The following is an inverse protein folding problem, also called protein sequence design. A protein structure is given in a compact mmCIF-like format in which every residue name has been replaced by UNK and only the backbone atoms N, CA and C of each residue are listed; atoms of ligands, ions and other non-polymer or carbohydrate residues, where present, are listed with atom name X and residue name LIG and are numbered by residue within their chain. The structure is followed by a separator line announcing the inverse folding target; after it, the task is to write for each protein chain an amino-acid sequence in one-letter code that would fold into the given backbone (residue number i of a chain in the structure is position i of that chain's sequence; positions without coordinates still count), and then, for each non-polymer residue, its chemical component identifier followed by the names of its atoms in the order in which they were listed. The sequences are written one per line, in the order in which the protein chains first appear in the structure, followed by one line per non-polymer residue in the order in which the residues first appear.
data_IF_872555911671
#
_entry.id   IF_872555911671
#
_cell.length_a   1.000
_cell.length_b   1.000
_cell.length_c   1.000
_cell.angle_alpha   90.00
_cell.angle_beta   90.00
_cell.angle_gamma   90.00
#
_symmetry.space_group_name_H-M   'P 1'
#
loop_
_entity.id
_entity.type
_entity.pdbx_description
1 polymer ?
#
# COMPACT_ATOMS: atom_id res chain seq x y z
N UNK A 1 -0.07 20.73 -4.26
CA UNK A 1 -1.35 21.10 -5.13
C UNK A 1 -1.73 19.95 -6.38
N UNK A 2 -1.01 19.78 -7.05
CA UNK A 2 -1.58 18.89 -8.37
C UNK A 2 -1.77 17.71 -7.80
N UNK A 3 -0.65 17.29 -7.22
CA UNK A 3 -0.25 15.44 -6.91
C UNK A 3 -2.28 15.22 -5.83
N UNK A 4 -2.20 15.97 -5.06
CA UNK A 4 -3.28 16.08 -3.88
C UNK A 4 -4.43 15.57 -4.69
N UNK A 5 -4.90 16.66 -5.92
CA UNK A 5 -5.64 16.39 -7.10
C UNK A 5 -5.87 14.94 -7.56
N UNK A 6 -4.94 14.42 -8.14
CA UNK A 6 -4.91 12.99 -8.81
C UNK A 6 -5.01 12.27 -7.88
N UNK A 7 -4.23 12.05 -6.52
CA UNK A 7 -4.91 10.79 -5.64
C UNK A 7 -6.23 11.22 -4.98
N UNK A 8 -7.12 12.45 -4.76
CA UNK A 8 -8.14 12.19 -4.83
C UNK A 8 -9.18 11.27 -5.80
N UNK A 9 -8.78 11.69 -7.23
CA UNK A 9 -9.35 11.38 -8.29
C UNK A 9 -9.44 9.81 -8.65
N UNK A 10 -8.21 9.47 -7.92
CA UNK A 10 -7.76 7.49 -7.59
C UNK A 10 -8.36 6.92 -6.53
N UNK A 11 -9.71 7.60 -5.89
CA UNK A 11 -10.65 7.05 -4.95
C UNK A 11 -11.24 6.48 -5.85
N UNK A 12 -12.06 5.03 -4.53
CA UNK A 12 -12.85 4.24 -5.73
C UNK A 12 -14.16 5.13 -5.00
N UNK A 13 -14.27 5.53 -3.99
CA UNK A 13 -15.93 6.62 -3.73
C UNK A 13 -15.17 7.62 -3.94
N UNK A 14 -16.38 8.58 -4.37
CA UNK A 14 -15.69 9.77 -4.42
C UNK A 14 -17.35 10.49 -4.31
N UNK A 15 -17.73 11.26 -2.92
CA UNK A 15 -18.49 11.76 -2.77
C UNK A 15 -18.93 13.01 -3.42
N UNK A 16 -20.09 13.61 -4.06
CA UNK A 16 -20.67 14.46 -4.93
C UNK A 16 -19.89 16.07 -4.71
N UNK A 17 -20.07 16.03 -3.46
CA UNK A 17 -19.57 17.55 -2.88
C UNK A 17 -17.85 17.58 -2.61
N UNK A 18 -17.52 16.52 -2.66
CA UNK A 18 -15.89 16.27 -2.54
C UNK A 18 -15.19 16.50 -3.87
N UNK A 19 -16.25 16.03 -4.86
CA UNK A 19 -15.95 16.08 -6.75
C UNK A 19 -15.79 17.03 -6.96
N UNK A 20 -17.00 18.39 -6.52
CA UNK A 20 -17.42 19.51 -6.92
C UNK A 20 -15.90 20.22 -6.62
N UNK A 21 -15.78 19.91 -4.99
CA UNK A 21 -14.33 20.63 -4.37
C UNK A 21 -12.78 20.41 -4.85
N UNK A 22 -12.49 19.11 -5.34
CA UNK A 22 -11.49 18.57 -6.00
C UNK A 22 -11.48 19.79 -7.58
N UNK A 23 -13.05 19.26 -8.07
CA UNK A 23 -12.69 20.15 -9.43
C UNK A 23 -12.27 21.78 -9.46
N UNK A 24 -12.58 22.38 -8.02
CA UNK A 24 -12.03 23.41 -7.77
C UNK A 24 -10.74 23.65 -7.80
N UNK A 25 -9.93 23.13 -6.87
CA UNK A 25 -8.80 22.37 -7.01
C UNK A 25 -8.19 22.36 -7.99
N UNK A 26 -8.53 21.61 -9.00
CA UNK A 26 -7.98 21.67 -10.37
C UNK A 26 -7.90 22.55 -11.41
N UNK A 27 -9.18 23.13 -11.06
CA UNK A 27 -8.86 24.48 -11.83
C UNK A 27 -8.12 25.81 -11.30
N UNK A 28 -8.33 25.51 -10.55
CA UNK A 28 -7.29 26.48 -9.64
C UNK A 28 -5.75 26.08 -9.64
N UNK A 29 -5.19 25.02 -9.68
CA UNK A 29 -4.17 24.23 -10.17
C UNK A 29 -3.32 24.98 -11.12
N UNK A 30 -4.83 24.36 -12.43
CA UNK A 30 -4.11 25.17 -14.02
C UNK A 30 -4.32 26.36 -14.11
N UNK A 31 -4.89 27.35 -13.43
CA UNK A 31 -4.98 28.85 -13.67
C UNK A 31 -3.30 29.59 -12.94
N UNK A 32 -3.05 28.83 -11.78
CA UNK A 32 -1.58 29.07 -11.39
C UNK A 32 -0.47 28.44 -11.73
N UNK A 33 -0.41 27.32 -12.43
CA UNK A 33 0.32 27.20 -13.57
C UNK A 33 0.41 27.69 -14.73
N UNK A 34 -0.70 27.80 -15.16
CA UNK A 34 -0.29 29.37 -16.34
C UNK A 34 -0.19 30.62 -15.98
N UNK A 35 -0.25 30.66 -15.26
CA UNK A 35 0.38 31.95 -14.67
C UNK A 35 1.69 31.91 -14.20
N UNK A 36 2.58 31.04 -13.54
CA UNK A 36 3.60 31.23 -13.05
C UNK A 36 4.66 30.21 -14.71
N UNK A 37 4.08 29.66 -15.23
CA UNK A 37 4.83 29.07 -16.21
C UNK A 37 5.02 29.54 -17.61
N UNK A 38 3.53 29.58 -17.85
CA UNK A 38 2.94 29.86 -19.28
C UNK A 38 2.85 31.33 -19.47
N UNK A 39 2.43 31.88 -18.42
CA UNK A 39 2.28 33.96 -18.73
C UNK A 39 1.41 34.47 -20.00
N UNK A 40 0.29 33.33 -20.51
CA UNK A 40 0.00 33.79 -21.54
C UNK A 40 0.30 33.99 -22.90
N UNK A 41 1.63 33.69 -22.85
CA UNK A 41 2.52 33.64 -23.80
C UNK A 41 2.60 32.35 -24.84
N UNK A 42 2.13 32.81 -25.98
CA UNK A 42 1.76 31.95 -27.00
C UNK A 42 3.04 30.57 -27.29
N UNK A 43 4.51 30.95 -27.28
CA UNK A 43 5.96 30.09 -27.07
C UNK A 43 5.62 29.48 -26.29
N UNK A 44 5.32 29.52 -25.23
CA UNK A 44 5.04 28.49 -24.51
C UNK A 44 4.15 27.36 -23.74
N UNK A 45 2.96 27.83 -25.00
CA UNK A 45 1.86 26.33 -24.86
C UNK A 45 2.51 25.28 -24.40
N UNK A 46 3.66 25.12 -25.24
CA UNK A 46 4.21 23.64 -24.87
C UNK A 46 4.27 23.00 -23.24
N UNK A 47 4.41 24.06 -21.98
CA UNK A 47 4.50 23.77 -21.07
C UNK A 47 2.99 22.92 -20.45
N UNK A 48 1.93 23.14 -20.79
CA UNK A 48 0.55 22.97 -20.66
C UNK A 48 0.73 21.14 -21.74
N UNK A 49 1.44 20.08 -21.23
CA UNK A 49 1.46 18.95 -21.17
C UNK A 49 -0.21 18.69 -20.91
N UNK A 50 -0.19 17.12 -21.83
CA UNK A 50 -1.90 16.61 -21.79
C UNK A 50 -2.22 16.24 -20.05
N UNK A 51 -0.92 16.08 -19.23
CA UNK A 51 -0.98 15.39 -17.64
C UNK A 51 -1.77 16.74 -17.18
N UNK A 52 -1.00 18.02 -17.73
CA UNK A 52 -1.49 19.58 -16.86
C UNK A 52 -3.16 19.73 -17.25
N UNK A 53 -3.33 19.71 -18.82
CA UNK A 53 -4.84 19.76 -18.94
C UNK A 53 -5.96 18.64 -18.41
N UNK A 54 -5.34 17.66 -18.95
CA UNK A 54 -6.52 16.87 -18.53
C UNK A 54 -7.19 16.42 -16.97
N UNK A 55 -6.63 17.35 -15.70
CA UNK A 55 -6.92 17.77 -14.88
C UNK A 55 -8.56 18.56 -14.62
N UNK A 56 -8.39 19.08 -15.16
CA UNK A 56 -9.46 20.14 -15.00
C UNK A 56 -10.88 19.10 -15.98
N UNK A 57 -10.64 17.99 -16.63
CA UNK A 57 -11.71 16.74 -16.98
C UNK A 57 -11.61 16.17 -16.04
N UNK A 58 -11.08 15.96 -15.22
CA UNK A 58 -11.19 14.37 -14.32
C UNK A 58 -12.61 14.37 -13.85
N UNK A 59 -13.11 15.50 -12.99
CA UNK A 59 -14.07 15.28 -12.46
C UNK A 59 -15.48 15.07 -13.20
N UNK A 60 -15.44 15.85 -14.49
CA UNK A 60 -16.94 15.72 -15.49
C UNK A 60 -16.35 14.23 -15.89
N UNK A 61 -15.59 13.55 -16.27
CA UNK A 61 -14.60 12.27 -16.73
C UNK A 61 -15.06 11.22 -15.13
N UNK A 62 -15.23 11.25 -14.12
CA UNK A 62 -15.87 11.03 -12.97
C UNK A 62 -17.45 10.80 -12.55
N UNK A 63 -18.22 11.44 -13.42
CA UNK A 63 -19.68 11.84 -13.34
C UNK A 63 -19.98 10.38 -14.82
N UNK A 64 -18.96 10.91 -15.74
CA UNK A 64 -19.56 10.04 -17.23
C UNK A 64 -18.86 8.55 -16.95
N UNK A 65 -17.69 8.19 -16.55
CA UNK A 65 -17.60 6.78 -16.63
C UNK A 65 -16.94 6.31 -15.38
N UNK A 66 -17.42 7.19 -13.69
CA UNK A 66 -17.03 6.76 -13.08
C UNK A 66 -15.00 6.94 -12.39
N UNK A 67 -14.48 6.87 -11.28
CA UNK A 67 -13.17 7.51 -11.35
C UNK A 67 -12.28 7.15 -12.11
N UNK A 68 -10.84 7.62 -11.63
CA UNK A 68 -9.84 6.90 -12.55
C UNK A 68 -8.99 6.36 -12.35
N UNK A 69 -9.24 5.69 -10.70
CA UNK A 69 -8.66 4.13 -10.81
C UNK A 69 -9.14 3.04 -12.09
N UNK A 70 -10.67 3.24 -12.25
CA UNK A 70 -11.29 2.58 -13.03
C UNK A 70 -10.93 2.95 -14.70
N UNK A 71 -10.60 3.41 -14.99
CA UNK A 71 -9.70 3.73 -16.58
C UNK A 71 -8.41 4.67 -16.59
N UNK A 72 -7.69 4.43 -15.52
CA UNK A 72 -6.49 5.17 -15.62
C UNK A 72 -4.91 4.06 -16.43
N UNK A 73 -4.47 4.47 -16.95
CA UNK A 73 -3.59 3.94 -17.69
C UNK A 73 -2.76 2.89 -17.36
N UNK A 74 -2.68 2.84 -16.03
CA UNK A 74 -2.28 1.21 -15.55
C UNK A 74 -3.23 0.18 -15.28
N UNK A 75 -4.57 0.72 -15.12
CA UNK A 75 -5.63 -0.28 -14.64
C UNK A 75 -5.89 -0.81 -16.34
N UNK A 76 -5.65 0.06 -17.36
CA UNK A 76 -6.11 -0.67 -18.43
C UNK A 76 -5.13 -1.25 -18.97
N UNK A 77 -3.62 -1.48 -19.05
CA UNK A 77 -2.44 -1.94 -19.55
C UNK A 77 -2.76 -3.19 -18.65
N UNK A 78 -3.08 -3.53 -16.98
CA UNK A 78 -2.99 -4.32 -16.75
C UNK A 78 -4.14 -5.50 -16.92
N UNK A 79 -5.11 -5.02 -17.45
CA UNK A 79 -6.68 -5.72 -18.03
C UNK A 79 -5.98 -6.13 -19.58
N UNK A 80 -4.84 -5.74 -20.11
CA UNK A 80 -4.67 -5.76 -21.49
C UNK A 80 -3.58 -6.92 -21.40
N UNK A 81 -2.82 -6.72 -20.57
CA UNK A 81 -1.79 -7.71 -20.50
C UNK A 81 -2.20 -9.34 -19.91
N UNK A 82 -3.14 -8.77 -18.91
CA UNK A 82 -4.11 -9.93 -17.93
C UNK A 82 -4.80 -10.88 -19.49
N UNK A 83 -6.01 -10.10 -20.04
CA UNK A 83 -6.42 -10.97 -21.62
C UNK A 83 -5.15 -11.08 -22.10
N UNK A 84 -4.05 -10.70 -22.41
CA UNK A 84 -3.03 -11.37 -23.25
C UNK A 84 -2.61 -12.24 -22.79
N UNK A 85 -2.65 -13.05 -21.85
CA UNK A 85 -2.13 -14.54 -21.02
C UNK A 85 -3.35 -14.96 -21.73
N UNK A 86 -4.68 -14.88 -21.43
CA UNK A 86 -5.87 -15.73 -21.83
C UNK A 86 -6.04 -15.91 -23.53
N UNK A 87 -5.45 -14.58 -24.43
CA UNK A 87 -5.60 -15.66 -25.95
C UNK A 87 -4.65 -16.96 -26.05
N UNK A 88 -5.41 -17.69 -26.60
CA UNK A 88 -4.83 -19.26 -27.16
C UNK A 88 -5.38 -19.90 -28.31
N UNK A 89 -5.80 -18.70 -29.31
CA UNK A 89 -6.10 -18.85 -30.27
C UNK A 89 -5.50 -17.73 -31.05
N UNK A 90 -4.89 -18.13 -32.17
CA UNK A 90 -3.41 -17.40 -33.26
C UNK A 90 -4.40 -16.95 -34.21
N UNK A 91 -5.69 -18.04 -34.96
CA UNK A 91 -6.87 -17.78 -36.00
C UNK A 91 -7.88 -16.37 -36.06
N UNK A 92 -8.42 -16.75 -34.58
CA UNK A 92 -9.51 -15.57 -34.50
C UNK A 92 -9.31 -14.95 -33.11
N UNK A 93 -8.51 -13.94 -32.74
CA UNK A 93 -7.58 -13.51 -31.68
C UNK A 93 -8.71 -12.84 -31.06
N UNK A 94 -9.23 -12.02 -32.10
CA UNK A 94 -10.53 -10.54 -31.50
C UNK A 94 -11.82 -11.72 -31.28
N UNK A 95 -12.41 -12.88 -31.59
CA UNK A 95 -13.56 -13.33 -31.08
C UNK A 95 -13.33 -14.52 -30.03
N UNK A 96 -12.36 -15.09 -29.81
CA UNK A 96 -11.46 -15.52 -28.97
C UNK A 96 -11.52 -14.77 -27.29
N UNK A 97 -10.76 -13.14 -27.35
CA UNK A 97 -10.66 -12.27 -26.79
C UNK A 97 -11.92 -11.60 -26.07
N UNK A 98 -12.96 -11.80 -27.43
CA UNK A 98 -14.28 -11.03 -26.85
C UNK A 98 -15.31 -12.28 -25.62
N UNK A 99 -14.92 -13.40 -26.33
CA UNK A 99 -15.61 -14.36 -25.62
C UNK A 99 -15.11 -14.70 -24.10
N UNK A 100 -13.46 -14.36 -23.62
CA UNK A 100 -12.35 -14.38 -22.81
C UNK A 100 -13.06 -12.77 -21.93
N UNK A 101 -13.38 -11.83 -22.65
CA UNK A 101 -13.83 -11.01 -22.00
C UNK A 101 -15.25 -10.93 -20.85
N UNK A 102 -16.18 -11.81 -21.94
CA UNK A 102 -17.69 -12.10 -21.75
C UNK A 102 -17.62 -12.88 -20.37
N UNK A 103 -17.08 -14.13 -20.75
CA UNK A 103 -16.81 -15.08 -19.63
C UNK A 103 -16.37 -14.40 -17.99
N UNK A 104 -15.21 -13.59 -18.17
CA UNK A 104 -14.81 -12.78 -17.13
C UNK A 104 -15.47 -12.20 -16.40
N UNK A 105 -16.45 -11.54 -17.11
CA UNK A 105 -17.50 -9.85 -16.64
C UNK A 105 -18.53 -11.31 -16.05
N UNK A 106 -18.95 -12.15 -16.52
CA UNK A 106 -20.12 -13.30 -16.06
C UNK A 106 -19.57 -14.08 -14.87
N UNK A 107 -18.21 -14.64 -14.53
CA UNK A 107 -17.89 -15.54 -13.36
C UNK A 107 -17.34 -14.11 -12.59
N UNK A 108 -16.76 -12.71 -12.41
CA UNK A 108 -16.70 -11.64 -11.87
C UNK A 108 -18.03 -11.54 -11.08
N UNK A 109 -18.96 -11.25 -12.24
CA UNK A 109 -20.39 -11.15 -11.57
C UNK A 109 -20.90 -12.43 -10.60
N UNK A 110 -20.60 -13.65 -10.94
CA UNK A 110 -21.22 -14.33 -10.07
C UNK A 110 -20.74 -14.52 -8.78
N UNK A 111 -19.37 -13.97 -8.76
CA UNK A 111 -18.43 -14.29 -7.53
C UNK A 111 -19.22 -12.94 -6.87
N UNK A 112 -19.16 -12.24 -7.44
CA UNK A 112 -19.73 -10.65 -6.63
C UNK A 112 -21.19 -10.82 -5.96
N UNK A 113 -22.25 -11.50 -6.65
CA UNK A 113 -23.29 -11.99 -5.93
C UNK A 113 -23.55 -13.08 -5.27
N UNK A 114 -22.49 -14.45 -5.43
CA UNK A 114 -22.62 -15.75 -4.18
C UNK A 114 -20.53 -15.53 -4.05
N UNK A 115 -20.30 -14.41 -3.14
CA UNK A 115 -19.13 -15.13 -2.70
C UNK A 115 -18.56 -16.24 -2.04
N UNK A 116 -19.73 -16.72 -1.51
CA UNK A 116 -19.43 -18.52 -1.23
C UNK A 116 -18.91 -19.38 -2.44
N UNK A 117 -19.11 -19.15 -3.14
CA UNK A 117 -18.49 -20.16 -4.24
C UNK A 117 -17.40 -19.90 -4.65
N UNK A 118 -16.95 -18.64 -4.10
CA UNK A 118 -15.22 -18.58 -4.74
C UNK A 118 -13.99 -19.19 -4.04
N UNK A 119 -13.68 -20.15 -4.81
CA UNK A 119 -13.00 -21.10 -4.61
C UNK A 119 -11.53 -20.77 -4.73
N UNK A 120 -11.55 -20.25 -5.77
CA UNK A 120 -10.05 -19.56 -6.18
C UNK A 120 -9.07 -18.62 -4.35
N UNK A 121 -9.86 -18.05 -4.18
CA UNK A 121 -9.87 -16.73 -2.83
C UNK A 121 -9.73 -17.88 -1.22
N UNK A 122 -9.99 -19.06 -1.43
CA UNK A 122 -10.06 -19.95 -0.04
C UNK A 122 -9.07 -19.22 1.04
N UNK A 123 -8.68 -18.27 1.56
CA UNK A 123 -7.61 -17.75 2.78
C UNK A 123 -6.94 -18.63 3.95
N UNK A 124 -8.05 -20.04 4.06
CA UNK A 124 -8.13 -20.88 4.80
C UNK A 124 -7.22 -21.87 4.69
N UNK A 125 -6.65 -21.99 3.45
CA UNK A 125 -5.98 -23.37 3.06
C UNK A 125 -4.32 -22.34 2.62
N UNK A 126 -3.33 -22.54 3.78
CA UNK A 126 -2.23 -21.30 3.63
C UNK A 126 -1.53 -22.52 2.76
N UNK A 127 -0.40 -21.67 1.97
CA UNK A 127 0.53 -22.06 1.09
C UNK A 127 1.39 -22.77 1.77
N UNK A 128 2.51 -23.59 1.91
CA UNK A 128 3.01 -24.36 2.30
C UNK A 128 3.78 -23.54 3.36
N UNK A 129 4.01 -23.72 4.82
CA UNK A 129 4.62 -22.61 5.56
C UNK A 129 3.83 -21.74 5.96
N UNK A 130 2.93 -21.29 5.35
CA UNK A 130 1.68 -20.22 5.94
C UNK A 130 0.96 -20.55 6.99
N UNK A 131 0.69 -19.30 7.63
CA UNK A 131 -0.29 -19.50 8.66
C UNK A 131 -1.23 -18.53 8.99
N UNK A 132 -2.35 -18.47 8.62
CA UNK A 132 -3.85 -18.09 8.38
C UNK A 132 -4.11 -17.34 9.62
N UNK A 133 -4.21 -16.07 10.16
CA UNK A 133 -4.60 -15.42 11.37
C UNK A 133 -5.83 -14.95 11.93
N UNK A 134 -6.42 -15.22 10.71
CA UNK A 134 -8.07 -14.32 10.48
C UNK A 134 -7.89 -13.05 9.66
N UNK A 135 -9.13 -12.35 9.58
CA UNK A 135 -9.26 -11.17 8.60
C UNK A 135 -8.74 -11.30 7.44
N UNK A 136 -8.77 -11.96 6.88
CA UNK A 136 -7.79 -11.70 5.75
C UNK A 136 -6.17 -11.77 5.55
N UNK A 137 -5.41 -11.94 6.61
CA UNK A 137 -4.34 -11.84 7.71
C UNK A 137 -3.88 -13.45 7.28
N UNK A 138 -2.55 -13.49 7.10
CA UNK A 138 -1.16 -15.22 7.05
C UNK A 138 0.07 -14.43 7.31
N UNK A 139 0.46 -15.17 8.36
CA UNK A 139 1.83 -15.00 8.28
C UNK A 139 2.29 -15.90 7.61
N UNK A 140 3.24 -15.57 6.68
CA UNK A 140 4.30 -16.20 5.20
C UNK A 140 6.18 -16.51 6.17
N UNK A 141 6.97 -17.56 5.33
CA UNK A 141 7.71 -17.29 5.82
C UNK A 141 8.77 -16.40 5.15
N UNK A 142 10.17 -16.45 5.24
CA UNK A 142 10.67 -17.13 6.30
C UNK A 142 10.59 -17.12 7.41
N UNK A 143 10.84 -18.10 8.18
CA UNK A 143 10.68 -17.62 9.91
C UNK A 143 11.58 -18.82 10.38
N UNK A 144 12.23 -18.34 11.58
CA UNK A 144 13.01 -18.63 12.51
C UNK A 144 12.83 -20.66 12.93
N UNK A 145 13.66 -21.57 13.01
CA UNK A 145 13.32 -23.09 12.79
C UNK A 145 13.05 -23.09 14.29
N UNK A 146 14.16 -22.60 15.56
CA UNK A 146 13.40 -22.68 16.78
C UNK A 146 13.58 -21.49 17.39
N UNK A 147 13.33 -21.79 18.41
CA UNK A 147 13.21 -19.70 19.25
C UNK A 147 14.75 -19.03 19.34
N UNK A 148 14.98 -18.13 19.22
CA UNK A 148 16.23 -17.29 19.35
C UNK A 148 15.78 -16.18 20.70
N UNK A 149 16.52 -16.01 20.81
CA UNK A 149 16.84 -15.08 22.19
C UNK A 149 16.97 -13.41 21.20
N UNK A 150 16.15 -13.04 21.41
CA UNK A 150 15.96 -11.12 20.98
C UNK A 150 16.88 -10.59 22.00
N UNK A 151 17.01 -9.09 21.10
CA UNK A 151 18.20 -8.27 21.99
C UNK A 151 17.45 -8.17 23.22
N UNK A 152 18.43 -7.30 23.82
CA UNK A 152 17.72 -6.97 25.50
C UNK A 152 16.46 -5.58 25.26
N UNK A 153 16.73 -4.72 24.47
CA UNK A 153 15.88 -4.02 24.16
C UNK A 153 14.50 -4.13 23.68
N UNK A 154 14.58 -5.08 22.45
CA UNK A 154 13.52 -5.82 22.18
C UNK A 154 12.55 -6.44 22.95
N UNK A 155 13.41 -7.35 24.35
CA UNK A 155 12.71 -8.11 24.97
C UNK A 155 12.05 -6.77 26.00
N UNK A 156 12.48 -5.86 26.55
CA UNK A 156 12.05 -4.40 27.42
C UNK A 156 10.73 -4.44 26.92
N UNK A 157 10.77 -3.81 25.31
CA UNK A 157 9.43 -3.71 25.03
C UNK A 157 8.68 -4.27 24.77
N UNK A 158 8.79 -5.78 24.41
CA UNK A 158 7.96 -6.89 24.68
C UNK A 158 6.91 -6.99 26.07
N UNK A 159 7.86 -7.34 26.81
CA UNK A 159 7.27 -7.15 28.56
C UNK A 159 6.64 -6.29 28.88
N UNK A 160 6.74 -4.75 28.02
CA UNK A 160 6.00 -3.86 28.43
C UNK A 160 4.44 -3.81 27.95
N UNK A 161 5.29 -4.53 26.58
CA UNK A 161 3.72 -4.93 26.09
C UNK A 161 2.84 -6.02 26.41
N UNK A 162 3.25 -6.84 26.49
CA UNK A 162 2.42 -7.92 27.50
C UNK A 162 2.52 -7.64 29.40
N UNK A 163 2.47 -6.49 29.45
CA UNK A 163 2.32 -6.50 30.99
C UNK A 163 2.87 -7.06 32.16
N UNK A 164 4.07 -7.92 31.37
CA UNK A 164 4.90 -8.61 31.97
C UNK A 164 6.58 -8.08 32.57
N UNK A 165 6.45 -6.68 32.98
CA UNK A 165 7.72 -6.25 33.45
C UNK A 165 8.22 -6.78 34.43
N UNK A 166 7.81 -7.86 35.59
CA UNK A 166 8.23 -8.35 36.64
C UNK A 166 9.11 -9.87 36.16
N UNK A 167 8.73 -9.62 34.82
CA UNK A 167 9.84 -11.55 34.48
C UNK A 167 10.71 -11.08 34.13
N UNK A 168 11.93 -11.62 35.40
CA UNK A 168 13.70 -11.87 34.73
C UNK A 168 13.63 -12.45 33.50
N UNK A 169 14.76 -12.60 32.79
CA UNK A 169 15.62 -13.20 31.69
C UNK A 169 15.04 -13.17 30.33
N UNK A 170 15.99 -13.69 29.33
CA UNK A 170 15.41 -13.32 27.75
C UNK A 170 14.30 -13.98 27.23
N UNK A 171 14.25 -13.17 26.26
CA UNK A 171 12.65 -13.38 25.73
C UNK A 171 13.24 -13.93 24.71
N UNK A 172 13.02 -15.64 24.19
CA UNK A 172 12.87 -16.52 23.78
C UNK A 172 11.85 -16.88 22.49
N UNK A 173 11.45 -16.62 21.62
CA UNK A 173 10.44 -16.46 20.16
C UNK A 173 11.28 -16.93 18.82
N UNK A 174 10.13 -16.76 18.03
CA UNK A 174 10.02 -17.54 16.92
C UNK A 174 9.78 -16.19 15.96
N UNK A 175 10.62 -15.97 15.15
CA UNK A 175 10.20 -14.74 14.24
C UNK A 175 10.02 -15.14 13.14
N UNK A 176 8.76 -14.42 12.47
CA UNK A 176 8.27 -14.34 11.17
C UNK A 176 8.43 -13.00 10.44
N UNK A 177 9.04 -13.42 9.08
CA UNK A 177 9.54 -11.99 8.19
C UNK A 177 8.51 -11.43 7.07
N UNK A 178 7.60 -11.89 7.06
CA UNK A 178 6.55 -11.35 5.97
C UNK A 178 5.00 -12.05 7.12
N UNK A 179 4.10 -11.18 6.62
CA UNK A 179 3.13 -11.07 7.20
C UNK A 179 1.75 -10.33 5.76
N UNK A 180 0.97 -11.36 5.26
CA UNK A 180 -0.21 -10.74 3.91
C UNK A 180 -1.32 -10.03 4.84
N UNK A 181 -1.37 -9.05 3.83
CA UNK A 181 -3.06 -8.23 4.53
C UNK A 181 -3.71 -8.33 3.52
N UNK A 182 -4.92 -7.82 4.16
CA UNK A 182 -6.12 -8.80 3.10
C UNK A 182 -6.34 -8.01 2.20
N UNK A 183 -5.81 -6.43 1.73
CA UNK A 183 -5.73 -5.71 0.57
C UNK A 183 -4.72 -6.37 -0.49
N UNK A 184 -3.80 -7.82 -0.04
CA UNK A 184 -2.83 -8.62 -1.22
C UNK A 184 -1.76 -8.24 -0.94
N UNK A 185 -1.06 -7.24 -0.34
CA UNK A 185 0.12 -6.73 -0.01
C UNK A 185 0.88 -7.75 0.98
N UNK A 186 2.09 -8.03 0.54
CA UNK A 186 2.98 -8.76 1.68
C UNK A 186 4.06 -7.50 2.69
N UNK A 187 3.39 -7.38 3.63
CA UNK A 187 4.27 -6.68 4.70
C UNK A 187 5.59 -7.66 4.72
N UNK A 188 6.73 -6.73 4.58
CA UNK A 188 7.88 -7.53 4.93
C UNK A 188 8.66 -6.97 6.28
N UNK A 189 10.04 -7.70 6.59
CA UNK A 189 10.38 -7.17 8.09
C UNK A 189 12.11 -6.72 7.94
N UNK A 190 12.55 -5.84 8.54
CA UNK A 190 13.90 -5.52 8.40
C UNK A 190 14.89 -6.56 8.38
N UNK A 191 14.14 -7.25 9.88
CA UNK A 191 15.29 -8.97 10.14
C UNK A 191 15.73 -9.59 8.73
N UNK A 192 14.82 -9.36 7.84
CA UNK A 192 15.56 -10.51 6.39
C UNK A 192 15.98 -9.35 5.80
N UNK A 193 14.86 -7.88 5.17
CA UNK A 193 15.80 -7.46 3.91
C UNK A 193 17.20 -6.27 4.08
N UNK A 194 17.59 -6.37 5.76
CA UNK A 194 18.78 -5.47 5.74
C UNK A 194 19.50 -6.08 5.82
N UNK A 195 19.63 -7.44 5.73
CA UNK A 195 20.52 -9.26 4.49
C UNK A 195 20.51 -8.47 3.31
N UNK A 196 20.09 -7.97 2.66
CA UNK A 196 19.80 -8.04 1.52
C UNK A 196 21.06 -6.67 1.12
N UNK A 197 21.56 -6.51 -0.13
CA UNK A 197 22.29 -5.09 -0.62
C UNK A 197 20.71 -4.55 -0.92
N UNK A 198 20.79 -3.13 -0.83
CA UNK A 198 20.15 -2.02 -1.38
C UNK A 198 19.49 -2.02 -2.67
N UNK A 199 20.42 -2.60 -3.31
CA UNK A 199 19.64 -2.53 -4.88
C UNK A 199 19.28 -3.83 -5.08
N UNK A 200 19.21 -4.90 -4.22
CA UNK A 200 18.44 -5.85 -4.78
C UNK A 200 16.92 -6.03 -3.37
N UNK A 201 16.82 -5.08 -2.89
CA UNK A 201 15.95 -5.05 -1.87
C UNK A 201 14.23 -4.28 -2.38
N UNK A 202 13.00 -5.32 -2.84
CA UNK A 202 12.08 -4.34 -2.37
C UNK A 202 12.00 -3.75 -1.46
N UNK A 203 11.77 -3.16 -0.88
CA UNK A 203 11.77 -2.64 0.67
C UNK A 203 10.18 -2.28 0.95
N UNK A 204 9.84 -3.33 1.78
CA UNK A 204 8.18 -3.55 2.28
C UNK A 204 7.86 -3.71 3.59
N UNK A 205 9.27 -3.24 4.34
CA UNK A 205 9.16 -3.53 5.78
C UNK A 205 8.39 -2.13 6.47
N UNK A 206 7.87 -1.31 5.96
CA UNK A 206 7.42 -0.03 6.11
C UNK A 206 5.79 -0.04 5.66
N UNK A 207 5.27 0.07 7.07
CA UNK A 207 3.30 -0.15 7.04
C UNK A 207 3.09 1.34 7.94
N UNK A 208 1.93 1.39 7.31
CA UNK A 208 0.69 2.22 7.55
C UNK A 208 -0.06 1.38 9.04
N UNK A 209 0.34 2.00 9.99
CA UNK A 209 -1.10 1.04 11.21
C UNK A 209 -1.88 1.95 11.78
N UNK A 210 -3.22 1.18 12.14
CA UNK A 210 -3.94 1.78 13.10
C UNK A 210 -4.78 1.08 13.82
N UNK A 211 -5.18 1.54 15.05
CA UNK A 211 -6.13 1.04 15.77
C UNK A 211 -6.49 1.81 17.25
N UNK A 212 -7.42 1.15 18.15
CA UNK A 212 -7.10 1.44 19.23
C UNK A 212 -5.70 1.91 20.16
N UNK A 213 -4.88 1.18 19.99
CA UNK A 213 -3.40 1.43 20.67
C UNK A 213 -3.01 2.51 20.47
N UNK A 214 -3.19 3.00 18.78
CA UNK A 214 -2.79 4.20 18.30
C UNK A 214 -3.26 5.23 18.29
N UNK A 215 -4.97 5.38 18.75
CA UNK A 215 -5.72 6.08 18.35
C UNK A 215 -6.20 7.30 17.17
N UNK A 216 -4.45 6.93 16.30
CA UNK A 216 -4.67 7.61 14.85
C UNK A 216 -3.94 6.79 14.26
N UNK A 217 -3.63 6.86 13.10
CA UNK A 217 -2.79 6.49 11.82
C UNK A 217 -1.40 6.91 12.26
N UNK A 218 -0.36 5.61 12.23
CA UNK A 218 0.87 6.44 12.01
C UNK A 218 2.01 5.41 11.48
N UNK A 219 2.75 5.52 10.99
CA UNK A 219 3.96 4.89 10.05
C UNK A 219 4.83 4.05 11.10
N UNK A 220 5.09 2.76 10.52
CA UNK A 220 6.23 2.14 11.38
C UNK A 220 7.17 1.47 10.62
N UNK A 221 8.43 0.94 10.72
CA UNK A 221 9.41 0.11 10.40
C UNK A 221 8.63 -0.99 10.93
N UNK A 222 8.81 -2.52 10.39
CA UNK A 222 8.67 -3.64 10.52
C UNK A 222 9.92 -4.05 11.14
N UNK A 223 10.33 -4.67 12.17
CA UNK A 223 11.74 -5.55 12.37
C UNK A 223 11.56 -6.91 12.00
N UNK A 224 10.54 -7.15 13.02
CA UNK A 224 9.99 -8.76 12.94
C UNK A 224 8.73 -8.76 13.21
N UNK A 225 7.91 -9.87 12.39
CA UNK A 225 6.46 -10.30 13.42
C UNK A 225 6.91 -11.61 14.20
N UNK A 226 5.98 -11.85 14.89
CA UNK A 226 5.92 -13.11 16.32
C UNK A 226 4.37 -13.12 16.79
N UNK A 227 4.37 -14.25 17.39
CA UNK A 227 3.44 -14.99 17.56
C UNK A 227 3.40 -15.37 19.45
N UNK A 228 2.56 -14.83 20.24
CA UNK A 228 1.76 -14.85 21.41
C UNK A 228 1.00 -15.90 21.51
N UNK A 229 0.33 -16.78 22.77
CA UNK A 229 -0.48 -17.26 22.44
C UNK A 229 -1.98 -17.29 22.37
N UNK A 230 -2.21 -16.12 22.22
CA UNK A 230 -3.44 -15.27 21.76
C UNK A 230 -3.31 -14.15 20.66
N UNK A 231 -2.28 -13.82 20.29
CA UNK A 231 -1.97 -12.66 19.24
C UNK A 231 -0.55 -13.05 18.51
N UNK A 232 -1.12 -12.46 16.75
CA UNK A 232 0.14 -12.38 16.33
C UNK A 232 0.54 -10.66 16.26
N UNK A 233 1.80 -10.58 16.83
CA UNK A 233 2.21 -9.00 17.03
C UNK A 233 3.50 -9.32 16.22
N UNK A 234 3.45 -7.86 15.85
CA UNK A 234 4.83 -7.44 15.20
C UNK A 234 5.53 -6.12 15.96
N UNK A 235 7.07 -6.41 16.07
CA UNK A 235 7.97 -5.41 16.84
C UNK A 235 8.25 -4.65 15.90
N UNK A 236 8.80 -3.07 15.36
CA UNK A 236 9.04 -2.43 14.63
C UNK A 236 9.47 -0.86 15.49
N UNK A 237 9.71 0.19 14.59
CA UNK A 237 10.21 1.64 15.24
C UNK A 237 8.77 2.52 14.76
N UNK A 238 8.35 3.55 15.35
CA UNK A 238 7.60 4.31 14.83
C UNK A 238 8.39 5.11 14.26
N UNK A 239 7.41 5.88 13.09
CA UNK A 239 8.18 6.96 12.20
C UNK A 239 8.01 8.15 12.92
N UNK A 240 8.69 9.07 13.29
CA UNK A 240 8.23 10.90 13.99
C UNK A 240 6.85 11.21 13.30
N UNK A 241 6.29 12.37 14.07
CA UNK A 241 5.16 12.91 13.07
C UNK A 241 5.87 13.79 12.14
N UNK A 242 5.05 14.04 11.23
CA UNK A 242 5.45 14.69 9.88
C UNK A 242 5.54 16.19 10.38
N UNK A 243 6.87 17.47 9.51
CA UNK A 243 6.44 18.51 9.57
C UNK A 243 5.14 18.85 8.94
N UNK A 244 4.39 19.74 10.26
CA UNK A 244 2.88 20.06 9.67
C UNK A 244 2.70 21.26 8.80
N UNK A 245 3.46 21.89 8.87
CA UNK A 245 3.60 23.37 8.16
C UNK A 245 3.82 22.80 6.37
N UNK A 246 4.75 22.08 6.49
CA UNK A 246 5.47 21.69 5.19
C UNK A 246 4.06 20.62 4.68
N UNK A 247 3.09 19.82 5.57
CA UNK A 247 2.57 18.93 5.06
C UNK A 247 0.99 19.98 4.83
N UNK A 248 0.80 21.18 5.67
CA UNK A 248 -0.24 21.71 5.33
C UNK A 248 0.02 22.56 3.95
N UNK A 249 1.04 23.33 3.60
CA UNK A 249 1.61 23.61 2.19
C UNK A 249 1.46 22.83 1.16
N UNK A 250 1.55 21.59 1.70
CA UNK A 250 1.68 20.38 0.27
C UNK A 250 0.41 20.16 0.32
N UNK A 251 -0.66 20.80 0.44
CA UNK A 251 -2.36 19.91 0.45
C UNK A 251 -2.29 18.67 1.05
N UNK A 252 -1.67 18.53 2.26
CA UNK A 252 -1.53 17.20 2.67
C UNK A 252 -0.96 16.02 1.86
N UNK A 253 0.04 16.26 1.02
CA UNK A 253 0.99 15.57 -0.35
C UNK A 253 2.02 14.77 0.58
N UNK A 254 2.40 15.70 0.93
CA UNK A 254 4.09 15.82 1.15
C UNK A 254 3.96 15.12 3.13
N UNK A 255 4.41 14.14 3.28
CA UNK A 255 4.88 13.88 4.62
C UNK A 255 5.94 13.37 4.78
N UNK A 256 6.74 14.30 5.78
CA UNK A 256 8.40 14.44 5.46
C UNK A 256 8.40 14.57 7.11
N UNK A 257 9.17 13.29 7.75
CA UNK A 257 10.06 13.16 8.84
C UNK A 257 11.24 12.40 9.05
N UNK A 258 12.17 12.08 10.33
CA UNK A 258 13.21 11.98 10.28
C UNK A 258 13.47 10.31 10.54
N UNK A 259 14.01 9.93 11.23
CA UNK A 259 14.36 8.18 11.07
C UNK A 259 13.44 7.43 11.92
N UNK A 260 13.10 6.35 11.83
CA UNK A 260 12.33 5.68 12.82
C UNK A 260 13.16 5.34 14.58
N UNK A 261 12.74 5.90 15.24
CA UNK A 261 13.85 5.60 16.87
C UNK A 261 13.18 4.96 17.80
N UNK A 262 12.09 4.99 18.08
CA UNK A 262 11.33 4.23 19.15
C UNK A 262 10.71 3.03 18.93
N UNK A 263 10.97 1.82 19.53
CA UNK A 263 10.92 0.79 19.19
C UNK A 263 9.42 -0.21 20.25
N UNK A 264 8.36 -0.41 19.67
CA UNK A 264 7.05 -0.49 19.75
C UNK A 264 6.37 -2.25 19.15
N UNK A 265 5.66 -2.36 20.12
CA UNK A 265 5.01 -3.53 19.57
C UNK A 265 3.69 -3.16 19.35
N UNK A 266 2.70 -3.87 18.63
CA UNK A 266 1.56 -3.71 18.48
C UNK A 266 1.47 -5.36 17.41
N UNK A 267 -0.01 -5.57 17.21
CA UNK A 267 -0.81 -6.31 16.66
C UNK A 267 -0.80 -6.30 15.44
N UNK A 268 -0.49 -7.50 14.98
CA UNK A 268 -0.04 -7.45 13.15
C UNK A 268 -1.32 -7.36 12.34
N UNK A 269 -2.41 -7.40 12.88
CA UNK A 269 -3.74 -7.30 12.72
C UNK A 269 -3.59 -5.46 12.49
N UNK A 270 -3.10 -4.17 12.83
CA UNK A 270 -3.46 -3.23 12.80
C UNK A 270 -2.99 -2.77 11.67
N UNK A 271 -1.82 -3.20 10.96
CA UNK A 271 -1.49 -2.82 9.77
C UNK A 271 -2.22 -3.00 8.06
N UNK A 272 -2.89 -1.95 8.30
CA UNK A 272 -3.20 -1.02 7.10
C UNK A 272 -3.16 -1.29 5.47
N UNK A 273 -1.84 -1.29 5.56
CA UNK A 273 -1.17 -1.09 4.09
C UNK A 273 0.35 -1.11 4.68
N UNK A 274 0.93 -1.55 3.54
CA UNK A 274 2.31 -1.41 2.96
C UNK A 274 2.88 0.45 2.71
N UNK A 275 3.71 0.32 2.81
CA UNK A 275 3.96 2.08 2.44
C UNK A 275 5.43 1.85 2.17
N UNK A 276 5.90 2.83 1.34
CA UNK A 276 7.19 3.19 0.86
C UNK A 276 7.67 4.64 1.76
N UNK A 277 9.30 4.37 2.11
CA UNK A 277 9.45 5.66 3.24
C UNK A 277 11.04 5.87 2.09
N UNK A 278 10.81 6.91 1.78
CA UNK A 278 11.57 7.44 0.36
C UNK A 278 12.90 8.59 1.41
N UNK A 279 14.16 8.07 1.52
CA UNK A 279 15.03 8.98 1.96
C UNK A 279 15.20 10.25 0.52
N UNK A 280 15.62 11.39 1.63
CA UNK A 280 14.82 12.87 0.88
C UNK A 280 15.98 13.71 1.65
N UNK A 281 16.90 14.65 1.32
CA UNK A 281 16.98 16.23 1.82
C UNK A 281 16.27 17.26 2.06
N UNK A 282 16.25 17.53 3.05
CA UNK A 282 14.99 18.55 3.49
C UNK A 282 15.72 19.90 3.92
N UNK A 283 16.19 20.54 3.69
CA UNK A 283 16.93 21.59 4.10
C UNK A 283 18.28 21.20 4.69
N UNK A 284 18.78 20.36 3.74
CA UNK A 284 19.99 19.83 4.33
C UNK A 284 20.29 18.67 5.79
N UNK A 285 18.98 18.24 6.13
CA UNK A 285 18.27 17.18 6.88
C UNK A 285 17.87 16.39 5.97
N UNK A 286 18.72 14.95 6.87
CA UNK A 286 18.60 13.53 6.38
C UNK A 286 16.97 13.43 6.94
N UNK A 287 15.91 13.13 5.55
CA UNK A 287 14.72 12.98 5.95
C UNK A 287 14.32 11.40 5.12
N UNK A 288 12.67 11.24 5.48
CA UNK A 288 11.94 10.36 4.80
C UNK A 288 10.13 10.70 4.21
N UNK A 289 10.29 10.93 3.30
CA UNK A 289 9.01 11.22 2.92
C UNK A 289 7.76 9.95 2.19
N UNK A 290 6.80 10.21 2.49
CA UNK A 290 5.76 8.69 2.80
C UNK A 290 5.05 8.64 1.33
N UNK A 291 5.55 7.49 0.54
CA UNK A 291 4.44 7.22 -0.51
C UNK A 291 3.85 6.40 -0.71
N UNK A 292 2.62 6.60 -0.50
CA UNK A 292 1.35 5.12 -0.73
C UNK A 292 1.10 4.46 -2.19
N UNK A 293 1.02 3.45 -2.00
CA UNK A 293 0.58 3.08 -3.80
C UNK A 293 -0.77 3.19 -4.06
N UNK A 294 -1.03 3.89 -4.72
CA UNK A 294 -2.13 4.19 -5.11
C UNK A 294 -3.34 3.27 -5.71
N UNK A 295 -4.50 3.58 -5.49
CA UNK A 295 -5.65 2.40 -5.80
C UNK A 295 -5.24 0.97 -5.30
N UNK A 296 -5.49 1.26 -4.35
CA UNK A 296 -4.88 -0.44 -3.17
C UNK A 296 -6.39 -1.11 -3.39
N UNK A 297 -7.57 0.08 -2.60
CA UNK A 297 -8.78 -0.59 -2.95
C UNK A 297 -9.23 -1.31 -4.39
N UNK A 298 -8.73 -0.90 -5.16
CA UNK A 298 -9.11 -1.19 -7.03
C UNK A 298 -8.52 -2.41 -6.75
N UNK A 299 -6.98 -2.73 -6.37
CA UNK A 299 -5.99 -4.05 -6.57
C UNK A 299 -6.67 -5.06 -5.85
N UNK A 300 -7.53 -5.12 -4.34
CA UNK A 300 -7.81 -5.72 -3.56
C UNK A 300 -8.93 -6.67 -4.18
N UNK A 301 -10.03 -5.39 -4.89
CA UNK A 301 -11.10 -5.92 -5.58
C UNK A 301 -10.89 -6.76 -6.98
N UNK A 302 -9.52 -7.03 -7.62
CA UNK A 302 -9.31 -7.46 -8.73
C UNK A 302 -9.08 -8.82 -8.29
N UNK A 303 -8.96 -9.55 -6.69
CA UNK A 303 -8.18 -10.57 -6.06
C UNK A 303 -6.57 -11.03 -6.56
N UNK A 304 -5.96 -9.84 -6.76
CA UNK A 304 -4.57 -9.66 -7.01
C UNK A 304 -3.99 -9.82 -5.48
N UNK A 305 -2.96 -11.31 -5.22
CA UNK A 305 -2.24 -11.18 -4.59
C UNK A 305 -0.69 -11.26 -5.16
N UNK A 306 -0.24 -10.06 -4.27
CA UNK A 306 1.37 -9.69 -4.29
C UNK A 306 2.33 -11.78 -4.31
N UNK A 307 2.63 -11.66 -5.65
CA UNK A 307 3.77 -12.61 -5.39
C UNK A 307 4.86 -12.63 -4.31
N UNK A 308 5.08 -13.88 -3.91
CA UNK A 308 6.40 -13.62 -2.89
C UNK A 308 7.42 -13.91 -4.29
N UNK A 309 8.06 -13.28 -4.56
CA UNK A 309 9.26 -13.42 -5.59
C UNK A 309 11.09 -14.07 -5.02
N UNK A 310 10.23 -13.46 -3.61
CA UNK A 310 12.27 -13.79 -2.55
C UNK A 310 11.99 -15.34 -2.62
N UNK A 311 13.12 -15.83 -2.86
CA UNK A 311 13.74 -17.19 -2.62
C UNK A 311 13.97 -17.63 -0.91
N UNK A 312 13.69 -18.34 0.02
CA UNK A 312 13.62 -18.28 1.22
C UNK A 312 15.39 -18.93 1.20
N UNK A 313 16.02 -18.28 1.77
CA UNK A 313 17.44 -18.79 1.49
C UNK A 313 17.58 -19.55 3.05
#
# INVERSE_FOLDING_TARGET
MGVSIIRFFLQRRILRLQLMEAHKHAIKFVEEFETLYVQRMPERIHFVRQSIHAMIHLAPEVIRIGPQANYAQWTMERTIGNLGQELKQDSNPYSNLSERAVRRCQFNALKAMAPELDTDTDPSVPRRGSEYIGDGYSLMGAKDKWKQTVTRESSTTIRKYLDAEQETGDIKLKRWARLRLPNGQIARSAWKEKKLQLMNVRMARNVKVSGSFFGRQEIAEVEFFFQTKDHVLALGSLYPRPDEELLKASYNTVWSCGAPEKPVVFRAKSIQSVVAMVPHENNGVDEFFLVEKPGLESIALSGYQEPDLEHDN
#
